data_IF_952197006656
#
_entry.id   IF_952197006656
#
_cell.length_a   1.000
_cell.length_b   1.000
_cell.length_c   1.000
_cell.angle_alpha   90.00
_cell.angle_beta   90.00
_cell.angle_gamma   90.00
#
_symmetry.space_group_name_H-M   'P 1'
#
loop_
_entity.id
_entity.type
_entity.pdbx_description
1 polymer ?
#
# COMPACT_ATOMS: atom_id res chain seq x y z
N UNK A 1 2.65 11.30 31.65
CA UNK A 1 2.15 10.30 30.80
C UNK A 1 2.81 10.13 30.31
N UNK A 2 2.24 7.94 29.85
CA UNK A 2 2.86 7.62 28.96
C UNK A 2 2.01 8.06 27.28
N UNK A 3 3.32 8.55 26.50
CA UNK A 3 3.25 8.51 25.87
C UNK A 3 2.58 7.09 24.39
N UNK A 4 1.67 6.80 24.47
CA UNK A 4 1.07 5.49 23.47
C UNK A 4 1.28 5.64 22.23
N UNK A 5 0.94 6.96 21.35
CA UNK A 5 0.69 7.41 20.28
C UNK A 5 2.51 7.38 19.48
N UNK A 6 3.18 8.29 19.81
CA UNK A 6 4.68 7.84 20.08
C UNK A 6 5.37 7.07 20.15
N UNK A 7 5.21 5.89 21.29
CA UNK A 7 5.39 4.45 21.39
C UNK A 7 4.69 3.46 19.83
N UNK A 8 3.78 3.94 19.44
CA UNK A 8 2.95 3.18 18.44
C UNK A 8 3.91 3.37 17.18
N UNK A 9 4.28 4.54 17.10
CA UNK A 9 4.98 5.40 15.41
C UNK A 9 6.58 4.63 15.68
N UNK A 10 6.98 4.64 16.87
CA UNK A 10 8.46 3.76 16.79
C UNK A 10 8.60 2.73 16.67
N UNK A 11 7.22 1.68 17.21
CA UNK A 11 7.25 0.34 17.03
C UNK A 11 7.12 0.14 15.43
N UNK A 12 5.92 1.11 14.82
CA UNK A 12 5.82 0.70 13.21
C UNK A 12 7.55 1.06 12.55
N UNK A 13 8.25 1.83 12.68
CA UNK A 13 9.01 2.37 12.17
C UNK A 13 10.18 1.43 12.15
N UNK A 14 10.79 1.05 13.63
CA UNK A 14 11.86 -0.83 13.48
C UNK A 14 11.11 -1.61 13.06
N UNK A 15 9.61 -1.96 13.48
CA UNK A 15 9.17 -3.18 12.03
C UNK A 15 8.94 -2.80 10.78
N UNK A 16 8.86 -1.72 10.17
CA UNK A 16 9.23 -1.61 8.98
C UNK A 16 10.47 -1.89 8.25
N UNK A 17 11.63 -1.14 9.13
CA UNK A 17 13.17 -0.83 9.02
C UNK A 17 13.98 -2.71 8.89
N UNK A 18 13.22 -2.90 10.25
CA UNK A 18 13.31 -4.60 10.24
C UNK A 18 12.68 -5.55 8.63
N UNK A 19 11.58 -5.28 8.01
CA UNK A 19 11.34 -5.82 6.92
C UNK A 19 12.08 -5.69 6.02
N UNK A 20 12.62 -4.60 5.55
CA UNK A 20 12.93 -3.54 4.66
C UNK A 20 14.69 -4.19 4.89
N UNK A 21 15.41 -4.41 5.79
CA UNK A 21 16.45 -4.55 5.66
C UNK A 21 16.37 -6.77 5.35
N UNK A 22 15.21 -7.28 5.94
CA UNK A 22 14.85 -8.59 5.31
C UNK A 22 14.79 -8.60 4.14
N UNK A 23 13.98 -7.81 3.31
CA UNK A 23 13.87 -8.13 1.94
C UNK A 23 15.27 -7.49 1.05
N UNK A 24 16.18 -6.80 1.50
CA UNK A 24 16.80 -6.17 0.75
C UNK A 24 18.19 -7.53 0.94
N UNK A 25 18.22 -8.20 1.83
CA UNK A 25 19.05 -9.36 2.16
C UNK A 25 18.53 -10.21 1.77
N UNK A 26 17.56 -10.86 1.75
CA UNK A 26 16.69 -11.96 1.13
C UNK A 26 16.17 -12.15 -0.34
N UNK A 27 17.15 -11.18 -0.99
CA UNK A 27 16.79 -10.84 -2.61
C UNK A 27 17.33 -12.02 -3.21
N UNK A 28 18.35 -12.52 -2.77
CA UNK A 28 19.25 -13.48 -3.49
C UNK A 28 19.04 -14.55 -3.14
N UNK A 29 18.47 -15.20 -2.05
CA UNK A 29 17.55 -16.22 -1.78
C UNK A 29 16.18 -16.84 -2.72
N UNK A 30 15.74 -15.69 -3.66
CA UNK A 30 15.09 -15.90 -4.05
C UNK A 30 15.02 -16.23 -6.02
N UNK A 31 14.22 -17.56 -6.38
CA UNK A 31 14.14 -17.08 -7.80
C UNK A 31 14.13 -15.98 -8.60
N UNK A 32 15.19 -15.34 -9.68
CA UNK A 32 15.31 -14.71 -10.73
C UNK A 32 13.94 -14.06 -11.22
N UNK A 33 12.89 -14.68 -11.27
CA UNK A 33 11.40 -14.04 -11.59
C UNK A 33 10.53 -13.47 -10.39
N UNK A 34 11.18 -13.46 -9.10
CA UNK A 34 10.59 -12.98 -7.98
C UNK A 34 11.48 -11.68 -7.38
N UNK A 35 12.75 -11.63 -7.68
CA UNK A 35 13.65 -10.71 -7.32
C UNK A 35 13.18 -8.94 -7.39
N UNK A 36 12.38 -8.64 -8.60
CA UNK A 36 11.71 -7.50 -8.50
C UNK A 36 10.83 -7.33 -7.75
N UNK A 37 9.72 -8.21 -7.28
CA UNK A 37 8.60 -8.10 -6.39
C UNK A 37 9.48 -7.93 -5.38
N UNK A 38 10.54 -8.99 -4.42
CA UNK A 38 10.94 -8.15 -3.38
C UNK A 38 11.73 -7.29 -3.31
N UNK A 39 12.32 -6.66 -4.42
CA UNK A 39 12.97 -5.17 -4.08
C UNK A 39 11.76 -4.26 -4.18
N UNK A 40 10.80 -4.38 -4.76
CA UNK A 40 9.59 -3.48 -4.30
C UNK A 40 9.44 -3.57 -3.33
N UNK A 41 8.98 -4.63 -2.29
CA UNK A 41 8.66 -5.06 -1.18
C UNK A 41 9.45 -3.91 0.17
N UNK A 42 11.01 -4.29 -0.53
CA UNK A 42 11.68 -3.56 0.37
C UNK A 42 11.77 -2.00 0.32
N UNK A 43 11.51 -1.85 -0.85
CA UNK A 43 11.13 -0.25 -0.95
C UNK A 43 10.17 0.40 -0.32
N UNK A 44 8.87 -0.33 -0.45
CA UNK A 44 7.95 0.39 -0.20
C UNK A 44 8.48 0.05 1.78
N UNK A 45 8.33 -1.09 2.34
CA UNK A 45 8.80 -1.11 3.84
C UNK A 45 9.90 0.13 4.01
N UNK A 46 11.02 0.06 3.64
CA UNK A 46 12.43 1.36 3.57
C UNK A 46 11.37 2.73 3.45
N UNK A 47 10.47 2.97 2.23
CA UNK A 47 9.62 4.51 2.21
C UNK A 47 9.40 5.00 3.71
N UNK A 48 7.95 3.42 4.09
CA UNK A 48 7.67 3.56 5.36
C UNK A 48 8.08 3.60 6.66
N UNK A 49 9.58 2.81 6.68
CA UNK A 49 9.82 2.97 8.06
C UNK A 49 10.66 4.54 8.44
N UNK A 50 11.46 5.71 7.00
CA UNK A 50 11.42 6.82 7.00
C UNK A 50 10.13 7.67 7.12
N UNK A 51 8.92 7.66 6.69
CA UNK A 51 7.99 8.30 6.95
C UNK A 51 7.28 8.09 8.52
N UNK A 52 7.45 6.93 9.02
CA UNK A 52 7.01 6.70 10.24
C UNK A 52 8.59 7.53 11.68
N UNK A 53 9.30 7.34 11.16
CA UNK A 53 10.20 8.02 11.64
C UNK A 53 10.06 9.99 12.01
N UNK A 54 10.25 10.28 10.95
CA UNK A 54 9.36 11.78 10.75
C UNK A 54 8.10 11.55 11.49
N UNK A 55 6.99 10.66 11.48
CA UNK A 55 5.45 10.97 11.50
C UNK A 55 6.11 10.93 13.33
N UNK A 56 6.90 10.40 13.60
CA UNK A 56 6.98 9.72 15.11
C UNK A 56 7.63 11.69 15.80
N UNK A 57 8.75 12.14 15.22
CA UNK A 57 9.32 13.23 15.42
C UNK A 57 8.53 14.25 15.37
N UNK A 58 7.74 14.07 14.53
CA UNK A 58 6.34 15.61 13.97
C UNK A 58 5.10 15.71 15.19
N UNK A 59 4.60 14.29 15.92
CA UNK A 59 4.22 14.15 17.00
C UNK A 59 4.69 14.34 18.06
N UNK A 60 5.84 14.03 18.36
CA UNK A 60 6.87 14.26 19.47
C UNK A 60 6.86 15.91 20.02
N UNK A 61 6.93 16.80 18.61
CA UNK A 61 7.13 18.27 18.85
C UNK A 61 6.06 19.00 18.49
N UNK A 62 5.09 18.65 17.62
CA UNK A 62 3.98 19.72 17.61
C UNK A 62 2.69 18.86 18.51
N UNK A 63 2.62 17.77 18.34
CA UNK A 63 1.27 16.86 19.15
C UNK A 63 -0.09 17.08 18.37
N UNK A 64 0.18 17.05 16.97
CA UNK A 64 -0.66 16.90 16.28
C UNK A 64 -0.59 15.99 15.00
N UNK A 65 -2.22 15.26 14.78
CA UNK A 65 -1.87 14.11 13.46
C UNK A 65 -1.09 14.67 11.97
N UNK A 66 -0.15 14.05 11.70
CA UNK A 66 1.12 14.13 10.67
C UNK A 66 0.23 13.78 9.26
N UNK A 67 -0.66 14.42 9.03
CA UNK A 67 -1.52 13.73 7.93
C UNK A 67 -0.75 14.01 6.55
N UNK A 68 -0.29 14.86 6.50
CA UNK A 68 0.82 15.86 5.45
C UNK A 68 2.20 13.99 4.87
N UNK A 69 2.47 13.87 6.08
CA UNK A 69 3.60 13.02 5.83
C UNK A 69 2.96 11.85 5.63
N UNK A 70 1.70 10.57 6.07
CA UNK A 70 0.94 9.98 5.98
C UNK A 70 0.58 10.08 4.18
N UNK A 71 0.27 10.92 3.90
CA UNK A 71 -0.15 10.91 2.52
C UNK A 71 0.78 11.12 1.35
N UNK A 72 1.61 11.62 1.78
CA UNK A 72 3.00 11.94 1.07
C UNK A 72 3.57 10.26 1.11
N UNK A 73 4.26 9.28 1.97
CA UNK A 73 4.17 7.64 2.27
C UNK A 73 2.87 7.06 1.41
N UNK A 74 2.07 7.22 1.35
CA UNK A 74 0.99 6.68 0.59
C UNK A 74 1.10 7.01 -0.74
N UNK A 75 1.32 8.25 -1.28
CA UNK A 75 1.53 8.58 -2.52
C UNK A 75 2.43 8.01 -3.17
N UNK A 76 3.32 7.52 -2.65
CA UNK A 76 4.48 6.58 -3.00
C UNK A 76 4.23 5.39 -2.38
N UNK A 77 4.17 4.59 -1.71
CA UNK A 77 4.12 3.41 -1.29
C UNK A 77 2.84 2.55 -2.21
N UNK A 78 1.78 3.01 -2.34
CA UNK A 78 0.56 2.54 -2.75
C UNK A 78 0.79 1.99 -4.46
N UNK A 79 1.20 3.10 -5.11
CA UNK A 79 1.57 3.27 -6.41
C UNK A 79 2.66 2.00 -6.32
N UNK A 80 3.64 1.60 -5.14
CA UNK A 80 4.32 0.64 -5.88
C UNK A 80 3.85 -0.72 -5.11
N UNK A 81 2.90 -0.87 -4.31
CA UNK A 81 1.57 -2.07 -4.46
C UNK A 81 1.22 -2.27 -5.40
N UNK A 82 0.64 -1.35 -5.97
CA UNK A 82 -0.05 -1.38 -7.47
C UNK A 82 0.87 -2.18 -8.33
N UNK A 83 2.22 -2.17 -8.50
CA UNK A 83 3.26 -2.55 -9.15
C UNK A 83 3.55 -3.76 -9.09
N UNK A 84 3.35 -3.95 -7.65
CA UNK A 84 3.94 -5.49 -7.05
C UNK A 84 2.39 -6.20 -7.68
N UNK A 85 1.31 -6.15 -7.30
CA UNK A 85 0.28 -6.72 -8.18
C UNK A 85 0.18 -7.56 -9.13
N UNK A 86 0.45 -5.86 -10.02
CA UNK A 86 1.08 -6.28 -11.66
C UNK A 86 2.27 -7.60 -11.60
N UNK A 87 3.29 -7.30 -10.91
CA UNK A 87 4.66 -8.21 -10.98
C UNK A 87 4.10 -9.78 -10.60
N UNK A 88 2.87 -10.70 -9.81
CA UNK A 88 2.38 -11.22 -9.83
C UNK A 88 1.64 -11.62 -10.60
N UNK A 89 1.13 -10.78 -11.40
CA UNK A 89 0.57 -11.57 -12.51
C UNK A 89 0.96 -11.21 -13.92
N UNK A 90 2.31 -10.73 -14.14
CA UNK A 90 2.71 -10.73 -15.12
C UNK A 90 3.31 -12.06 -15.48
N UNK A 91 3.92 -12.66 -14.76
CA UNK A 91 3.97 -14.11 -15.09
C UNK A 91 2.63 -15.11 -15.77
N UNK A 92 1.25 -14.41 -15.17
CA UNK A 92 0.30 -14.78 -15.90
C UNK A 92 0.04 -14.36 -17.20
N UNK A 93 1.12 -13.55 -17.54
CA UNK A 93 0.18 -12.12 -19.06
C UNK A 93 -0.21 -11.08 -18.73
N UNK A 94 -0.66 -10.31 -17.63
CA UNK A 94 -1.24 -9.43 -17.10
C UNK A 94 -0.45 -8.26 -18.08
N UNK A 95 -1.54 -7.13 -18.44
CA UNK A 95 -0.76 -5.95 -19.32
C UNK A 95 -0.47 -5.01 -18.37
N UNK A 96 -0.29 -3.97 -18.47
CA UNK A 96 0.44 -2.72 -18.07
C UNK A 96 -1.15 -2.18 -17.88
N UNK A 97 -1.56 -2.03 -18.74
CA UNK A 97 -3.10 -1.82 -18.69
C UNK A 97 -3.68 -1.81 -17.35
N UNK A 98 -3.64 -2.84 -16.79
CA UNK A 98 -3.99 -3.38 -15.30
C UNK A 98 -3.60 -2.54 -13.78
N UNK A 99 -2.13 -2.83 -14.39
CA UNK A 99 -1.50 -1.74 -13.16
C UNK A 99 -1.69 -0.21 -13.32
N UNK A 100 -2.07 0.57 -14.69
CA UNK A 100 -2.33 1.78 -14.78
C UNK A 100 -3.89 2.17 -14.12
N UNK A 101 -4.77 1.07 -14.13
CA UNK A 101 -5.68 1.21 -13.77
C UNK A 101 -5.88 0.78 -12.26
N UNK A 102 -4.92 0.02 -11.48
CA UNK A 102 -5.52 0.80 -10.22
C UNK A 102 -4.19 1.95 -9.70
N UNK A 103 -3.15 2.33 -10.25
CA UNK A 103 -2.54 2.95 -9.93
C UNK A 103 -3.55 4.77 -9.95
N UNK A 104 -4.81 4.28 -11.27
CA UNK A 104 -5.50 5.51 -11.55
C UNK A 104 -6.38 5.79 -10.41
N UNK A 105 -7.24 4.99 -10.19
CA UNK A 105 -7.81 4.74 -8.78
C UNK A 105 -7.79 4.94 -7.71
N UNK A 106 -6.37 4.46 -7.12
CA UNK A 106 -5.73 4.69 -5.93
C UNK A 106 -5.19 6.08 -6.22
N UNK A 107 -4.46 6.61 -7.32
CA UNK A 107 -4.67 8.17 -6.91
C UNK A 107 -5.99 9.02 -6.67
N UNK A 108 -7.22 8.60 -7.25
CA UNK A 108 -8.27 9.10 -6.72
C UNK A 108 -8.84 9.34 -5.22
N UNK A 109 -8.22 7.53 -4.63
CA UNK A 109 -8.85 7.10 -3.56
C UNK A 109 -8.31 8.13 -2.53
N UNK A 110 -6.86 8.16 -2.55
CA UNK A 110 -5.74 9.15 -2.05
C UNK A 110 -5.86 10.93 -2.22
N UNK A 111 -5.95 11.16 -2.97
CA UNK A 111 -6.29 12.83 -3.59
C UNK A 111 -7.82 13.12 -2.63
N UNK A 112 -8.87 12.29 -2.84
CA UNK A 112 -10.18 12.48 -2.10
C UNK A 112 -10.23 12.62 -0.65
N UNK A 113 -9.13 11.71 -0.15
CA UNK A 113 -8.91 11.30 1.17
C UNK A 113 -8.05 12.68 1.59
N UNK A 114 -7.21 13.02 1.19
CA UNK A 114 -6.69 13.97 1.50
C UNK A 114 -7.43 15.49 1.35
N UNK A 115 -8.32 15.82 0.75
CA UNK A 115 -9.23 16.75 0.71
C UNK A 115 -10.28 16.66 1.90
N UNK A 116 -10.70 15.22 2.06
CA UNK A 116 -11.62 15.28 3.10
C UNK A 116 -10.78 15.89 4.37
N UNK A 117 -10.16 15.35 4.78
CA UNK A 117 -9.02 15.31 5.85
C UNK A 117 -8.81 16.71 6.52
N UNK A 118 -8.04 17.13 5.11
CA UNK A 118 -7.57 18.79 5.65
C UNK A 118 -7.57 19.91 4.96
N UNK A 119 -8.43 20.11 3.69
CA UNK A 119 -9.31 21.03 3.08
C UNK A 119 -10.11 21.19 3.13
N UNK A 120 -11.06 20.48 3.17
CA UNK A 120 -12.79 20.33 3.38
C UNK A 120 -13.62 19.34 3.98
N UNK A 121 -12.91 19.71 5.50
CA UNK A 121 -13.11 19.03 6.60
C UNK A 121 -14.74 18.74 7.08
N UNK A 122 -15.59 20.29 6.41
CA UNK A 122 -16.81 20.33 6.46
C UNK A 122 -17.53 18.98 5.79
N UNK A 123 -17.27 18.91 4.77
CA UNK A 123 -17.73 17.99 3.88
C UNK A 123 -17.31 16.55 4.15
N UNK A 124 -16.03 16.02 5.53
CA UNK A 124 -15.31 15.43 5.05
C UNK A 124 -16.12 13.83 4.51
N UNK A 125 -17.69 13.39 4.90
CA UNK A 125 -18.12 12.46 4.09
C UNK A 125 -18.60 12.22 3.16
N UNK A 126 -18.61 13.39 2.56
CA UNK A 126 -18.46 12.95 1.07
C UNK A 126 -17.04 12.54 0.08
N UNK A 127 -16.40 13.74 1.09
CA UNK A 127 -14.99 12.66 0.25
C UNK A 127 -14.58 11.56 0.57
N UNK A 128 -14.97 10.91 2.06
CA UNK A 128 -14.56 9.59 2.52
C UNK A 128 -15.22 9.00 1.61
N UNK A 129 -16.97 9.03 1.20
CA UNK A 129 -17.68 8.12 0.20
C UNK A 129 -16.81 8.40 -1.13
N UNK A 130 -16.18 9.12 -1.85
CA UNK A 130 -15.54 9.27 -3.20
C UNK A 130 -14.50 8.54 -3.11
N UNK A 131 -13.68 8.56 -1.97
CA UNK A 131 -12.38 7.97 -1.60
C UNK A 131 -12.79 6.15 -1.72
N UNK A 132 -14.11 6.13 -0.79
CA UNK A 132 -14.21 4.64 -0.60
C UNK A 132 -14.96 4.08 -1.70
N UNK A 133 -15.87 4.89 -2.59
CA UNK A 133 -16.16 4.01 -4.12
C UNK A 133 -14.56 3.90 -4.90
N UNK A 134 -13.44 5.03 -4.88
CA UNK A 134 -12.43 4.41 -5.54
C UNK A 134 -11.85 3.38 -4.99
N UNK A 135 -11.51 2.98 -3.50
CA UNK A 135 -11.13 1.77 -2.92
C UNK A 135 -11.96 0.34 -3.35
N UNK A 136 -13.22 0.37 -3.37
CA UNK A 136 -13.86 -0.42 -4.07
C UNK A 136 -13.93 -1.16 -5.11
N UNK A 137 -13.87 -0.07 -6.19
CA UNK A 137 -13.20 -0.36 -7.50
C UNK A 137 -12.36 -0.99 -7.92
N UNK A 138 -10.90 -0.79 -6.78
CA UNK A 138 -9.91 -1.36 -6.64
C UNK A 138 -10.13 -2.58 -6.50
N UNK A 139 -10.68 -2.74 -5.46
CA UNK A 139 -10.67 -3.93 -4.45
C UNK A 139 -12.18 -4.94 -5.07
N UNK A 140 -13.29 -4.45 -6.30
CA UNK A 140 -13.65 -5.28 -7.52
C UNK A 140 -12.74 -5.75 -8.54
N UNK A 141 -12.28 -4.90 -9.29
CA UNK A 141 -10.78 -5.35 -9.86
C UNK A 141 -9.86 -6.46 -9.80
N UNK A 142 -9.32 -6.38 -8.34
CA UNK A 142 -8.66 -7.55 -7.92
C UNK A 142 -9.32 -8.88 -7.58
N UNK A 143 -10.83 -9.12 -6.95
CA UNK A 143 -10.99 -9.85 -6.28
C UNK A 143 -12.52 -10.17 -7.60
N UNK A 144 -12.70 -9.64 -8.59
CA UNK A 144 -13.64 -10.01 -9.54
C UNK A 144 -13.10 -9.91 -11.31
N UNK A 145 -12.37 -8.97 -10.98
CA UNK A 145 -12.11 -8.29 -12.51
C UNK A 145 -11.14 -9.29 -13.01
N UNK A 146 -10.53 -8.12 -13.70
CA UNK A 146 -9.16 -8.77 -15.12
C UNK A 146 -8.18 -9.85 -14.23
N UNK A 147 -7.29 -9.43 -12.81
CA UNK A 147 -6.49 -9.36 -12.15
C UNK A 147 -7.17 -11.21 -11.65
N UNK A 148 -8.19 -11.86 -10.81
CA UNK A 148 -8.74 -12.86 -10.78
C UNK A 148 -8.80 -13.76 -11.43
N UNK A 149 -8.76 -13.62 -12.89
CA UNK A 149 -8.95 -14.28 -14.17
C UNK A 149 -7.87 -14.86 -14.44
N UNK A 150 -6.73 -13.59 -14.69
CA UNK A 150 -5.00 -14.04 -14.61
C UNK A 150 -4.71 -15.50 -13.56
N UNK A 151 -5.15 -15.02 -12.50
CA UNK A 151 -4.48 -15.26 -11.10
C UNK A 151 -5.15 -16.64 -11.51
N UNK A 152 -6.65 -16.96 -11.39
CA UNK A 152 -7.10 -18.72 -11.45
C UNK A 152 -7.08 -19.40 -12.99
N UNK A 153 -6.41 -18.21 -13.56
CA UNK A 153 -5.36 -19.35 -15.27
C UNK A 153 -4.33 -19.91 -14.80
N UNK A 154 -3.06 -18.94 -14.06
CA UNK A 154 -2.55 -19.64 -13.74
C UNK A 154 -1.92 -20.22 -12.62
N UNK A 155 -2.75 -19.94 -11.80
CA UNK A 155 -2.80 -21.65 -10.79
C UNK A 155 -1.63 -21.46 -9.83
N UNK A 156 -1.14 -22.39 -8.54
CA UNK A 156 -0.23 -22.67 -8.12
C UNK A 156 0.16 -21.44 -6.81
N UNK A 157 1.71 -21.00 -7.20
CA UNK A 157 1.81 -19.77 -5.96
C UNK A 157 1.79 -18.95 -6.35
N UNK A 158 1.25 -18.33 -8.34
CA UNK A 158 0.79 -17.19 -8.01
C UNK A 158 -0.73 -16.69 -7.31
N UNK A 159 -1.46 -18.05 -8.22
CA UNK A 159 -3.15 -17.98 -7.35
C UNK A 159 -3.17 -17.80 -5.50
N UNK A 160 -2.28 -18.18 -4.97
CA UNK A 160 -1.95 -18.14 -3.58
C UNK A 160 -1.85 -16.55 -3.12
N UNK A 161 -0.43 -16.13 -3.92
CA UNK A 161 0.25 -14.70 -3.67
C UNK A 161 -0.82 -13.63 -3.73
N UNK A 162 -1.85 -13.63 -5.30
CA UNK A 162 -2.78 -13.21 -5.38
C UNK A 162 -3.77 -13.67 -4.54
N UNK A 163 -3.98 -14.30 -3.69
CA UNK A 163 -5.16 -14.24 -2.79
C UNK A 163 -4.58 -13.39 -1.58
N UNK A 164 -3.54 -14.19 -1.30
CA UNK A 164 -2.91 -12.61 0.27
C UNK A 164 -3.27 -11.72 0.08
N UNK A 165 -2.55 -11.06 -1.11
CA UNK A 165 -2.62 -9.55 -1.54
C UNK A 165 -4.47 -9.11 -1.71
N UNK A 166 -4.95 -9.72 -2.32
CA UNK A 166 -6.46 -9.32 -2.31
C UNK A 166 -7.30 -9.65 -0.73
N UNK A 167 -6.33 -10.42 0.33
CA UNK A 167 -7.29 -10.08 1.62
C UNK A 167 -6.16 -9.17 2.00
N UNK A 168 -4.93 -8.80 1.96
CA UNK A 168 -4.19 -7.48 2.38
C UNK A 168 -5.14 -6.21 2.06
N UNK A 169 -5.67 -5.98 0.68
CA UNK A 169 -6.00 -4.73 0.11
C UNK A 169 -7.67 -4.87 0.70
N UNK A 170 -8.40 -5.93 1.27
CA UNK A 170 -9.80 -5.64 1.60
C UNK A 170 -9.45 -5.45 2.89
N UNK A 171 -8.78 -6.42 3.63
CA UNK A 171 -9.10 -6.15 5.56
C UNK A 171 -8.03 -5.28 5.81
N UNK A 172 -6.69 -5.02 5.41
CA UNK A 172 -5.54 -4.30 5.57
C UNK A 172 -5.88 -2.52 5.23
N UNK A 173 -6.24 -2.60 4.21
CA UNK A 173 -6.65 -1.19 3.90
C UNK A 173 -8.12 -0.48 4.28
N UNK A 174 -9.18 -1.40 4.39
CA UNK A 174 -9.90 -1.06 5.40
C UNK A 174 -9.74 -0.33 7.11
N UNK A 175 -8.87 -0.38 7.32
CA UNK A 175 -8.59 0.00 9.13
C UNK A 175 -8.36 1.04 8.75
#
# INVERSE_FOLDING_TARGET
SIDYVGFTFFVGSMAMMAASAFFFLSMSSFDKKWRTSILVSGLITFIAAVHYFYMRDYWATIHESPVFFRYVDWVLTVPLMCVEFFLILKVAGAKKSLMWKLIFFSVIMLVTGYVGETLDRDNAWLWGLVSGLAYLAIVYEIWFGTAKKLAVAAGGSVLSAHKTLCWFVLVGWAI
#
